data_IF_578990529403
#
_entry.id   IF_578990529403
#
_cell.length_a   1.000
_cell.length_b   1.000
_cell.length_c   1.000
_cell.angle_alpha   90.00
_cell.angle_beta   90.00
_cell.angle_gamma   90.00
#
_symmetry.space_group_name_H-M   'P 1'
#
loop_
_entity.id
_entity.type
_entity.pdbx_description
1 polymer ?
#
# COMPACT_ATOMS: atom_id res chain seq x y z
N UNK A 1 47.89 -42.39 -15.90
CA UNK A 1 46.28 -42.81 -15.93
C UNK A 1 45.93 -42.18 -14.48
N UNK A 2 46.50 -43.16 -13.56
CA UNK A 2 45.96 -43.19 -12.11
C UNK A 2 46.12 -41.96 -11.38
N UNK A 3 47.51 -41.11 -11.64
CA UNK A 3 47.63 -40.46 -11.06
C UNK A 3 46.81 -38.80 -11.66
N UNK A 4 45.82 -38.90 -13.19
CA UNK A 4 45.07 -37.70 -13.30
C UNK A 4 43.89 -38.18 -13.12
N UNK A 5 43.35 -39.83 -12.37
CA UNK A 5 41.74 -39.91 -11.72
C UNK A 5 41.73 -39.60 -10.40
N UNK A 6 43.57 -39.55 -9.64
CA UNK A 6 43.03 -38.75 -8.20
C UNK A 6 43.44 -37.31 -8.00
N UNK A 7 43.92 -36.66 -9.45
CA UNK A 7 43.63 -34.77 -9.23
C UNK A 7 42.46 -35.08 -9.63
N UNK A 8 41.41 -35.76 -10.27
CA UNK A 8 40.40 -35.33 -10.85
C UNK A 8 38.80 -35.64 -9.97
N UNK A 9 39.52 -36.62 -8.99
CA UNK A 9 38.84 -36.75 -7.19
C UNK A 9 38.90 -35.65 -7.17
N UNK A 10 40.22 -35.67 -6.37
CA UNK A 10 40.50 -34.27 -6.15
C UNK A 10 39.63 -32.79 -6.10
N UNK A 11 39.75 -32.28 -7.46
CA UNK A 11 38.99 -31.42 -7.95
C UNK A 11 37.82 -31.57 -8.07
N UNK A 12 36.99 -32.81 -8.01
CA UNK A 12 35.40 -33.10 -7.81
C UNK A 12 34.99 -32.66 -6.25
N UNK A 13 35.82 -33.23 -5.18
CA UNK A 13 35.64 -33.01 -3.85
C UNK A 13 35.65 -31.85 -3.62
N UNK A 14 36.44 -31.02 -3.92
CA UNK A 14 37.17 -29.49 -3.64
C UNK A 14 35.52 -28.72 -4.43
N UNK A 15 35.55 -28.99 -5.42
CA UNK A 15 33.73 -28.39 -6.18
C UNK A 15 32.62 -28.57 -5.66
N UNK A 16 32.85 -30.32 -4.93
CA UNK A 16 31.44 -30.48 -4.17
C UNK A 16 31.28 -29.60 -2.78
N UNK A 17 32.93 -29.72 -2.41
CA UNK A 17 33.10 -28.82 -0.76
C UNK A 17 32.49 -27.38 -0.99
N UNK A 18 33.01 -27.14 -1.81
CA UNK A 18 32.40 -25.42 -2.43
C UNK A 18 30.91 -25.15 -3.00
N UNK A 19 30.48 -26.38 -3.48
CA UNK A 19 29.50 -26.32 -3.59
C UNK A 19 27.97 -26.08 -2.57
N UNK A 20 28.48 -26.70 -2.00
CA UNK A 20 27.62 -27.03 -0.28
C UNK A 20 28.20 -26.31 0.42
N UNK A 21 29.37 -25.19 0.74
CA UNK A 21 29.35 -24.10 1.39
C UNK A 21 28.21 -22.61 0.57
N UNK A 22 28.82 -23.15 -0.74
CA UNK A 22 28.27 -21.86 -1.40
C UNK A 22 26.79 -22.24 -0.71
N UNK A 23 25.86 -23.49 -0.81
CA UNK A 23 24.59 -23.63 -0.88
C UNK A 23 24.04 -23.64 0.96
N UNK A 24 25.16 -23.34 1.70
CA UNK A 24 24.96 -23.10 3.42
C UNK A 24 25.18 -21.88 3.42
N UNK A 25 25.64 -21.01 2.21
CA UNK A 25 26.32 -19.68 2.46
C UNK A 25 25.49 -18.48 3.58
N UNK A 26 24.06 -18.64 3.43
CA UNK A 26 23.48 -17.78 3.94
C UNK A 26 23.11 -18.03 5.46
N UNK A 27 23.48 -19.27 5.93
CA UNK A 27 22.95 -19.70 7.07
C UNK A 27 24.21 -19.64 8.11
N UNK A 28 25.58 -19.78 7.56
CA UNK A 28 26.91 -19.55 7.91
C UNK A 28 26.63 -17.99 7.91
N UNK A 29 26.99 -16.99 6.76
CA UNK A 29 26.99 -15.85 7.12
C UNK A 29 26.27 -15.20 8.32
N UNK A 30 24.69 -15.69 8.62
CA UNK A 30 23.51 -14.91 9.07
C UNK A 30 23.77 -15.72 10.78
N UNK A 31 24.11 -16.76 10.27
CA UNK A 31 24.07 -17.82 11.83
C UNK A 31 24.70 -17.23 13.34
N UNK A 32 23.34 -17.32 14.23
CA UNK A 32 24.37 -16.92 15.76
C UNK A 32 23.09 -17.36 16.67
N UNK A 33 23.89 -17.26 17.71
CA UNK A 33 23.19 -17.97 18.55
C UNK A 33 21.95 -17.13 18.96
N UNK A 34 20.93 -17.73 19.51
CA UNK A 34 19.74 -17.14 19.95
C UNK A 34 18.77 -16.61 18.90
N UNK A 35 18.98 -16.42 17.86
CA UNK A 35 17.76 -16.20 16.56
C UNK A 35 16.41 -17.04 16.53
N UNK A 36 15.85 -16.44 15.87
CA UNK A 36 14.53 -17.38 15.73
C UNK A 36 14.42 -18.21 15.36
N UNK A 37 14.10 -19.70 15.43
CA UNK A 37 14.37 -21.12 14.25
C UNK A 37 13.72 -20.63 13.30
N UNK A 38 14.16 -21.42 12.14
CA UNK A 38 13.87 -20.94 10.48
C UNK A 38 15.11 -21.47 10.05
N UNK A 39 14.81 -21.00 8.64
CA UNK A 39 16.03 -21.48 7.14
C UNK A 39 16.21 -20.05 6.50
N UNK A 40 17.75 -19.60 6.15
CA UNK A 40 18.09 -18.74 5.33
C UNK A 40 17.64 -19.18 3.46
N UNK A 41 17.60 -20.23 3.36
CA UNK A 41 17.43 -20.52 1.75
C UNK A 41 18.19 -20.65 1.26
N UNK A 42 18.51 -20.18 -0.56
CA UNK A 42 19.68 -20.12 -1.18
C UNK A 42 20.33 -19.13 -1.38
N UNK A 43 21.76 -19.39 -1.45
CA UNK A 43 22.78 -18.29 -1.91
C UNK A 43 22.27 -17.00 -2.03
N UNK A 44 22.14 -15.98 -1.66
CA UNK A 44 22.13 -14.33 -2.46
C UNK A 44 20.38 -14.47 -2.53
N UNK A 45 19.37 -15.19 -3.07
CA UNK A 45 18.03 -15.06 -3.21
C UNK A 45 17.16 -15.54 -1.81
N UNK A 46 17.76 -16.10 -0.93
CA UNK A 46 16.89 -16.87 -0.11
C UNK A 46 15.66 -17.73 -0.33
N UNK A 47 15.02 -17.09 0.40
CA UNK A 47 13.44 -18.03 -0.09
C UNK A 47 12.58 -16.98 -0.68
N UNK A 48 12.86 -16.24 -0.98
CA UNK A 48 12.42 -14.44 -1.61
C UNK A 48 11.28 -15.61 -2.91
N UNK A 49 12.15 -15.96 -3.56
CA UNK A 49 11.28 -16.43 -4.93
C UNK A 49 9.74 -17.64 -4.41
N UNK A 50 10.03 -18.37 -3.41
CA UNK A 50 9.02 -19.07 -2.39
C UNK A 50 7.92 -18.03 -1.91
N UNK A 51 8.81 -17.27 -1.43
CA UNK A 51 7.83 -16.05 -0.60
C UNK A 51 6.77 -14.84 -1.47
N UNK A 52 7.56 -14.47 -2.47
CA UNK A 52 6.51 -13.51 -3.81
C UNK A 52 5.91 -14.68 -4.38
N UNK A 53 5.93 -16.20 -4.82
CA UNK A 53 5.19 -16.54 -5.54
C UNK A 53 4.57 -17.26 -5.02
N UNK A 54 4.19 -17.79 -3.45
CA UNK A 54 3.49 -18.92 -2.81
C UNK A 54 2.72 -18.13 -1.37
N UNK A 55 3.42 -17.31 -1.13
CA UNK A 55 3.16 -16.19 -0.37
C UNK A 55 2.77 -16.99 1.23
N UNK A 56 1.21 -17.05 1.00
CA UNK A 56 0.01 -17.01 1.69
C UNK A 56 0.50 -18.96 2.13
N UNK A 57 0.59 -19.75 1.22
CA UNK A 57 1.30 -21.31 1.35
C UNK A 57 3.32 -20.95 2.33
N UNK A 58 3.52 -20.62 1.79
CA UNK A 58 4.37 -20.27 2.37
C UNK A 58 4.80 -19.39 3.86
N UNK A 59 4.22 -18.65 4.17
CA UNK A 59 3.39 -18.09 6.03
C UNK A 59 3.00 -19.46 6.61
N UNK A 60 2.19 -19.95 5.84
CA UNK A 60 1.50 -21.75 6.83
C UNK A 60 2.36 -22.42 7.11
N UNK A 61 3.04 -22.87 5.45
CA UNK A 61 4.03 -23.82 6.08
C UNK A 61 5.53 -23.39 7.10
N UNK A 62 5.93 -22.21 6.98
CA UNK A 62 6.77 -21.90 7.78
C UNK A 62 6.46 -21.94 9.13
N UNK A 63 5.30 -21.02 9.71
CA UNK A 63 4.21 -21.19 10.22
C UNK A 63 4.13 -22.56 11.69
N UNK A 64 3.74 -23.32 10.81
CA UNK A 64 3.60 -24.42 11.26
C UNK A 64 4.57 -25.28 11.43
N UNK A 65 6.21 -25.43 10.79
CA UNK A 65 6.93 -25.85 11.26
C UNK A 65 8.05 -25.03 12.27
N UNK A 66 8.10 -23.82 12.47
CA UNK A 66 8.71 -22.66 13.50
C UNK A 66 7.95 -22.33 14.40
N UNK A 67 6.92 -22.12 14.19
CA UNK A 67 5.41 -20.90 15.04
C UNK A 67 5.64 -19.71 14.21
N UNK A 68 5.11 -18.84 15.76
CA UNK A 68 4.98 -17.62 14.62
C UNK A 68 5.82 -16.47 14.89
N UNK A 69 6.72 -16.49 15.17
CA UNK A 69 7.93 -15.97 14.92
C UNK A 69 9.07 -16.82 14.45
N UNK A 70 9.62 -16.59 12.88
CA UNK A 70 10.79 -17.46 12.25
C UNK A 70 11.75 -16.31 11.51
N UNK A 71 12.99 -16.98 11.46
CA UNK A 71 13.79 -15.77 10.35
C UNK A 71 13.67 -16.93 9.10
N UNK A 72 14.23 -16.10 7.88
CA UNK A 72 14.11 -15.92 6.82
C UNK A 72 14.73 -14.83 6.14
N UNK A 73 15.93 -15.45 4.77
CA UNK A 73 16.10 -14.52 3.78
C UNK A 73 15.37 -14.11 2.54
N UNK A 74 14.43 -12.92 2.59
CA UNK A 74 13.53 -12.59 1.64
C UNK A 74 13.90 -11.56 1.24
N UNK A 75 13.53 -10.93 -0.04
CA UNK A 75 13.94 -9.65 -0.48
C UNK A 75 15.42 -9.08 -0.65
N UNK A 76 16.20 -9.96 -0.37
CA UNK A 76 17.85 -9.72 -0.18
C UNK A 76 18.29 -9.53 1.17
N UNK A 77 17.57 -9.43 2.13
CA UNK A 77 17.85 -9.51 3.44
C UNK A 77 17.52 -10.48 4.56
N UNK A 78 18.70 -10.68 5.39
CA UNK A 78 17.93 -11.42 6.63
C UNK A 78 17.06 -10.97 7.37
N UNK A 79 15.70 -11.51 7.27
CA UNK A 79 14.77 -10.86 7.99
C UNK A 79 13.85 -12.38 8.99
N UNK A 80 13.47 -11.64 10.41
CA UNK A 80 12.64 -12.23 11.25
C UNK A 80 10.85 -12.05 10.33
N UNK A 81 10.12 -12.97 10.74
CA UNK A 81 9.01 -12.88 10.05
C UNK A 81 7.59 -13.21 11.41
N UNK A 82 7.18 -12.39 11.43
CA UNK A 82 6.28 -11.92 12.87
C UNK A 82 4.86 -12.09 12.26
N UNK A 83 4.08 -13.48 12.57
CA UNK A 83 2.51 -13.79 12.49
C UNK A 83 2.05 -13.69 14.21
N UNK A 84 2.71 -13.40 14.96
CA UNK A 84 1.63 -13.11 15.97
C UNK A 84 0.87 -11.91 16.50
N UNK A 85 -0.12 -11.42 16.49
CA UNK A 85 -0.79 -10.41 16.88
C UNK A 85 -0.54 -9.66 17.69
N UNK A 86 -0.12 -9.82 19.08
CA UNK A 86 0.85 -9.42 20.34
C UNK A 86 2.02 -8.36 19.87
N UNK A 87 3.09 -9.62 19.39
CA UNK A 87 4.27 -9.29 18.77
C UNK A 87 4.33 -8.39 17.77
N UNK A 88 3.50 -8.76 16.78
CA UNK A 88 2.67 -7.68 15.69
C UNK A 88 2.19 -5.90 16.14
N UNK A 89 2.09 -6.37 17.24
CA UNK A 89 1.41 -4.71 17.72
C UNK A 89 2.88 -4.42 18.17
N UNK A 90 3.51 -4.97 19.13
CA UNK A 90 4.46 -4.24 20.09
C UNK A 90 5.36 -3.64 18.79
N UNK A 91 5.65 -4.73 18.21
CA UNK A 91 6.81 -4.41 16.60
C UNK A 91 6.17 -2.71 16.49
N UNK A 92 5.23 -2.52 16.02
CA UNK A 92 4.31 -0.97 15.38
C UNK A 92 4.81 -0.19 16.25
N UNK A 93 4.38 -0.17 18.14
CA UNK A 93 4.14 0.52 18.62
C UNK A 93 5.15 1.37 19.21
N UNK A 94 6.57 0.31 19.29
CA UNK A 94 8.19 0.45 19.82
C UNK A 94 9.17 0.71 18.92
N UNK A 95 8.66 1.84 17.49
CA UNK A 95 9.30 1.99 16.86
C UNK A 95 11.23 2.77 17.15
N UNK A 96 10.18 3.90 18.31
CA UNK A 96 11.84 4.83 18.90
C UNK A 96 12.76 3.15 19.78
N UNK A 97 12.84 2.61 19.94
CA UNK A 97 12.91 0.86 20.68
C UNK A 97 13.92 0.05 20.21
N UNK A 98 14.45 0.54 19.59
CA UNK A 98 15.86 0.12 18.13
C UNK A 98 14.83 -0.59 17.00
N UNK A 99 13.89 -0.21 16.45
CA UNK A 99 13.17 -0.37 15.22
C UNK A 99 13.07 0.82 14.68
N UNK A 100 13.38 0.89 13.33
CA UNK A 100 13.26 1.76 12.01
C UNK A 100 12.11 1.42 10.87
N UNK A 101 12.00 2.49 10.33
CA UNK A 101 11.42 1.60 9.07
C UNK A 101 12.07 0.67 7.94
N UNK A 102 11.91 -0.60 7.27
CA UNK A 102 12.83 -1.25 6.82
C UNK A 102 12.61 -1.33 5.38
N UNK A 103 11.78 -0.48 4.67
CA UNK A 103 11.86 -0.49 3.10
C UNK A 103 13.08 -1.04 2.25
N UNK A 104 12.94 -1.15 1.21
CA UNK A 104 14.01 -1.48 0.32
C UNK A 104 14.44 -0.22 0.14
N UNK A 105 15.77 -0.24 -0.62
CA UNK A 105 16.37 0.34 -1.12
C UNK A 105 16.25 1.41 -1.97
N UNK A 106 15.29 0.55 -3.10
CA UNK A 106 14.38 1.29 -4.69
C UNK A 106 13.06 2.25 -4.01
N UNK A 107 12.32 1.55 -2.91
CA UNK A 107 11.31 2.73 -2.37
C UNK A 107 12.31 3.78 -1.66
N UNK A 108 13.37 3.81 -1.41
CA UNK A 108 13.81 4.97 -0.52
C UNK A 108 14.30 6.19 -1.53
N UNK A 109 15.09 5.35 -2.52
CA UNK A 109 15.61 5.84 -3.86
C UNK A 109 14.65 6.87 -4.32
N UNK A 110 13.19 5.93 -5.11
CA UNK A 110 12.22 6.23 -5.59
C UNK A 110 11.25 7.28 -5.18
N UNK A 111 10.70 7.12 -3.97
CA UNK A 111 9.93 7.88 -3.38
C UNK A 111 10.71 9.25 -2.87
N UNK A 112 12.21 9.01 -2.41
CA UNK A 112 13.26 10.17 -1.99
C UNK A 112 13.02 9.99 -0.45
N UNK A 113 14.22 10.73 -0.10
CA UNK A 113 15.13 11.06 0.63
C UNK A 113 14.34 11.45 2.30
N UNK A 114 13.49 12.48 1.79
CA UNK A 114 12.58 13.17 2.56
C UNK A 114 11.32 12.37 2.60
N UNK A 115 10.79 11.31 2.23
CA UNK A 115 9.65 10.35 2.47
C UNK A 115 9.43 10.49 3.55
N UNK A 116 8.30 10.73 4.27
CA UNK A 116 7.72 10.82 5.64
C UNK A 116 7.53 8.85 5.76
N UNK A 117 7.62 7.69 5.34
CA UNK A 117 7.77 6.17 4.98
C UNK A 117 9.09 5.96 5.73
N UNK A 118 10.10 6.81 5.49
CA UNK A 118 11.24 6.42 5.71
C UNK A 118 12.10 7.25 6.68
N UNK A 119 11.97 8.39 6.77
CA UNK A 119 12.29 9.30 7.61
C UNK A 119 12.13 8.96 9.22
N UNK A 120 12.64 9.24 10.08
CA UNK A 120 13.10 8.80 11.22
C UNK A 120 13.01 9.96 12.35
N UNK A 121 12.44 10.34 13.66
CA UNK A 121 12.74 11.19 14.66
C UNK A 121 12.24 12.13 14.48
N UNK A 122 12.66 13.04 15.07
CA UNK A 122 12.10 14.63 15.04
C UNK A 122 11.68 14.62 12.99
N UNK A 123 12.79 14.53 12.23
CA UNK A 123 11.95 14.64 10.97
C UNK A 123 10.87 14.10 10.56
N UNK A 124 10.96 12.89 11.08
CA UNK A 124 9.42 11.93 11.34
C UNK A 124 8.16 12.84 11.32
N UNK A 125 8.59 13.53 12.58
CA UNK A 125 7.25 13.66 14.08
C UNK A 125 7.15 15.43 12.84
N UNK A 126 7.99 15.81 11.99
CA UNK A 126 7.80 17.08 11.18
C UNK A 126 7.13 17.22 10.09
N UNK A 127 7.53 16.13 9.65
CA UNK A 127 6.84 15.93 8.00
C UNK A 127 5.78 15.22 7.77
N UNK A 128 5.39 14.27 8.97
CA UNK A 128 4.29 13.98 9.31
C UNK A 128 3.13 14.66 9.69
N UNK A 129 3.69 14.98 10.30
CA UNK A 129 2.59 16.70 11.12
C UNK A 129 1.95 18.01 10.09
N UNK A 130 2.97 17.91 9.03
CA UNK A 130 2.55 18.70 7.63
C UNK A 130 1.86 18.19 6.51
N UNK A 131 1.87 16.45 6.67
CA UNK A 131 1.22 15.71 6.11
C UNK A 131 -0.50 15.40 6.57
N UNK A 132 -0.50 15.61 7.72
CA UNK A 132 -1.89 15.62 8.70
C UNK A 132 -2.37 16.76 8.52
N UNK A 133 -1.96 18.05 8.68
CA UNK A 133 -2.57 18.95 8.13
C UNK A 133 -3.38 19.57 6.91
N UNK A 134 -2.47 18.66 6.07
CA UNK A 134 -3.27 18.80 4.50
C UNK A 134 -4.33 17.62 4.38
N UNK A 135 -4.41 16.81 5.12
CA UNK A 135 -5.63 15.57 5.28
C UNK A 135 -6.50 15.55 6.39
N UNK A 136 -6.53 15.95 7.34
CA UNK A 136 -7.39 16.28 8.54
C UNK A 136 -8.57 16.10 8.11
N UNK A 137 -9.86 15.98 9.19
CA UNK A 137 -11.04 16.02 8.41
C UNK A 137 -11.59 17.38 8.34
N UNK A 138 -11.40 18.64 8.49
CA UNK A 138 -11.50 20.28 8.21
C UNK A 138 -11.30 20.32 7.01
N UNK A 139 -9.36 19.89 6.02
CA UNK A 139 -9.30 20.26 5.13
C UNK A 139 -10.17 19.34 4.11
N UNK A 140 -10.24 17.91 4.44
CA UNK A 140 -11.59 17.34 3.52
C UNK A 140 -12.53 17.53 3.42
N UNK A 141 -13.32 18.42 4.76
CA UNK A 141 -14.68 18.59 4.59
C UNK A 141 -15.11 19.83 3.91
N UNK A 142 -13.71 20.97 3.90
CA UNK A 142 -13.84 22.25 3.14
C UNK A 142 -13.15 22.60 2.27
N UNK A 143 -12.57 21.95 1.51
CA UNK A 143 -11.55 22.06 0.56
C UNK A 143 -11.38 20.44 -0.55
N UNK A 144 -11.87 19.60 0.13
CA UNK A 144 -11.35 18.56 -0.87
C UNK A 144 -12.77 17.68 -1.12
N UNK A 145 -13.74 17.15 -0.53
CA UNK A 145 -14.91 17.04 -0.59
C UNK A 145 -15.31 17.22 -2.12
N UNK A 146 -15.79 18.10 -2.04
CA UNK A 146 -16.65 19.21 -3.57
C UNK A 146 -15.54 18.25 -4.48
N UNK A 147 -14.62 18.70 -4.95
CA UNK A 147 -13.94 18.33 -5.70
C UNK A 147 -13.58 16.76 -5.94
N UNK A 148 -13.56 16.22 -5.09
CA UNK A 148 -13.80 14.51 -4.77
C UNK A 148 -15.32 14.35 -5.28
N UNK A 149 -16.43 14.75 -5.31
CA UNK A 149 -18.16 14.65 -5.30
C UNK A 149 -17.50 14.79 -6.88
N UNK A 150 -17.18 16.12 -7.77
CA UNK A 150 -17.66 16.63 -8.94
C UNK A 150 -16.30 15.54 -9.90
N UNK A 151 -15.00 15.21 -9.14
CA UNK A 151 -14.11 14.20 -10.17
C UNK A 151 -14.94 12.95 -10.43
N UNK A 152 -15.58 12.42 -9.12
CA UNK A 152 -15.92 11.40 -9.46
C UNK A 152 -17.65 10.91 -10.37
N UNK A 153 -18.17 12.17 -10.09
CA UNK A 153 -19.28 11.98 -11.47
C UNK A 153 -19.14 12.48 -12.68
N UNK A 154 -18.05 12.64 -12.89
CA UNK A 154 -17.85 13.24 -14.03
C UNK A 154 -16.78 12.06 -14.80
N UNK A 155 -16.12 11.49 -13.86
CA UNK A 155 -15.14 9.91 -14.32
C UNK A 155 -16.73 9.18 -14.39
N UNK A 156 -17.53 8.86 -13.35
CA UNK A 156 -18.37 7.58 -13.85
C UNK A 156 -19.51 8.05 -15.03
N UNK A 157 -19.51 9.21 -15.82
CA UNK A 157 -20.87 9.91 -16.43
C UNK A 157 -20.31 8.80 -18.11
N UNK A 158 -18.88 8.05 -17.89
CA UNK A 158 -18.93 7.57 -19.44
C UNK A 158 -18.96 6.17 -19.13
N UNK A 159 -19.62 5.50 -18.51
CA UNK A 159 -19.47 4.03 -18.02
C UNK A 159 -20.79 3.51 -18.81
N UNK A 160 -21.43 3.91 -18.37
CA UNK A 160 -22.74 3.31 -19.07
C UNK A 160 -22.68 2.69 -20.59
N UNK A 161 -23.40 1.34 -20.38
CA UNK A 161 -23.73 0.79 -21.49
C UNK A 161 -22.04 0.07 -22.10
N UNK A 162 -20.57 0.10 -21.38
CA UNK A 162 -19.24 -0.07 -21.99
C UNK A 162 -19.39 -1.32 -20.87
N UNK A 163 -18.82 -2.47 -21.49
CA UNK A 163 -17.46 -3.29 -20.87
C UNK A 163 -16.39 -2.63 -20.88
N UNK A 164 -15.75 -2.82 -19.38
CA UNK A 164 -14.74 -2.00 -19.00
C UNK A 164 -13.72 -2.63 -18.11
N UNK A 165 -12.54 -2.54 -17.98
CA UNK A 165 -11.76 -3.32 -17.15
C UNK A 165 -11.65 -2.78 -15.82
N UNK A 166 -12.53 -3.03 -14.97
CA UNK A 166 -12.89 -2.74 -13.57
C UNK A 166 -10.97 -2.01 -13.14
N UNK A 167 -10.06 -3.00 -13.16
CA UNK A 167 -8.74 -2.75 -12.33
C UNK A 167 -8.14 -1.28 -12.98
N UNK A 168 -7.88 -1.56 -14.58
CA UNK A 168 -7.82 -0.20 -15.41
C UNK A 168 -8.43 1.23 -14.62
N UNK A 169 -9.56 0.75 -15.07
CA UNK A 169 -10.53 2.24 -14.66
C UNK A 169 -10.44 3.10 -13.01
N UNK A 170 -10.37 1.53 -11.86
CA UNK A 170 -10.13 2.30 -10.57
C UNK A 170 -8.98 2.86 -10.27
N UNK A 171 -7.27 2.09 -11.39
CA UNK A 171 -6.70 2.85 -10.85
C UNK A 171 -6.42 4.00 -11.95
N UNK A 172 -6.95 4.47 -13.21
CA UNK A 172 -7.39 5.58 -13.56
C UNK A 172 -7.82 5.97 -12.94
N UNK A 173 -9.25 6.20 -12.51
CA UNK A 173 -9.99 6.98 -11.06
C UNK A 173 -9.10 7.34 -10.35
N UNK A 174 -8.64 6.38 -9.36
CA UNK A 174 -8.01 7.17 -8.17
C UNK A 174 -6.47 8.03 -8.27
N UNK A 175 -5.95 7.71 -9.77
CA UNK A 175 -4.63 8.84 -10.05
C UNK A 175 -4.96 9.90 -10.43
N UNK A 176 -6.51 10.21 -11.23
CA UNK A 176 -6.91 11.35 -11.84
C UNK A 176 -7.40 12.27 -10.44
N UNK A 177 -7.94 11.49 -9.59
CA UNK A 177 -8.50 12.52 -8.28
C UNK A 177 -7.05 12.65 -7.29
N UNK A 178 -6.07 11.62 -7.43
CA UNK A 178 -5.05 12.12 -6.45
C UNK A 178 -3.97 13.29 -6.93
N UNK A 179 -4.19 13.01 -8.77
CA UNK A 179 -3.52 14.23 -9.64
C UNK A 179 -3.81 15.67 -9.27
N UNK A 180 -5.63 15.87 -9.12
CA UNK A 180 -6.26 17.10 -9.67
C UNK A 180 -5.94 17.58 -7.79
N UNK A 181 -6.06 16.73 -6.98
CA UNK A 181 -6.27 16.94 -5.39
C UNK A 181 -4.68 17.94 -4.93
N UNK A 182 -3.64 17.03 -5.28
CA UNK A 182 -2.28 17.14 -5.15
C UNK A 182 -1.83 18.76 -5.81
N UNK A 183 -2.01 18.52 -7.15
CA UNK A 183 -1.15 19.66 -7.96
C UNK A 183 -2.56 19.72 -9.38
N UNK A 184 -3.68 20.64 -8.76
CA UNK A 184 -4.60 20.76 -9.74
C UNK A 184 -3.84 21.88 -10.76
N UNK A 185 -3.79 20.90 -11.95
CA UNK A 185 -3.37 21.00 -13.32
C UNK A 185 -4.56 20.45 -14.35
N UNK A 186 -4.84 21.88 -14.87
CA UNK A 186 -6.26 21.34 -15.82
C UNK A 186 -5.42 21.33 -17.42
N UNK A 187 -4.33 21.05 -17.54
CA UNK A 187 -3.52 20.80 -18.91
C UNK A 187 -3.43 18.91 -18.76
N UNK A 188 -3.95 18.77 -19.62
CA UNK A 188 -4.46 17.22 -20.26
C UNK A 188 -2.77 16.77 -20.55
N UNK A 189 -1.92 17.67 -21.47
CA UNK A 189 -0.56 17.36 -22.06
C UNK A 189 0.25 16.73 -20.78
N UNK A 190 -0.08 17.88 -19.77
CA UNK A 190 0.89 17.70 -18.46
C UNK A 190 0.50 16.44 -17.73
N UNK A 191 -0.60 16.50 -17.59
CA UNK A 191 -1.46 14.99 -17.07
C UNK A 191 -0.70 13.88 -17.80
N UNK A 192 -1.35 13.50 -18.88
CA UNK A 192 -0.68 12.49 -19.69
C UNK A 192 1.03 11.75 -19.21
N UNK A 193 1.84 13.43 -19.77
CA UNK A 193 3.24 12.88 -19.68
C UNK A 193 3.60 12.96 -18.14
N UNK A 194 2.90 13.42 -17.26
CA UNK A 194 3.11 13.09 -16.00
C UNK A 194 3.07 11.21 -15.42
N UNK A 195 2.00 11.17 -16.01
CA UNK A 195 1.57 9.84 -15.67
C UNK A 195 2.46 9.21 -16.05
N UNK A 196 2.63 9.01 -17.26
CA UNK A 196 3.86 8.18 -17.70
C UNK A 196 5.20 7.97 -17.25
N UNK A 197 5.20 8.91 -16.81
CA UNK A 197 6.91 9.23 -15.89
C UNK A 197 6.68 8.38 -14.89
N UNK A 198 5.43 8.93 -14.27
CA UNK A 198 5.22 8.26 -12.79
C UNK A 198 4.95 6.43 -12.52
N UNK A 199 4.43 6.29 -13.62
CA UNK A 199 3.76 4.65 -13.77
C UNK A 199 5.32 3.74 -13.82
N UNK A 200 6.39 4.25 -14.54
CA UNK A 200 7.84 4.27 -14.51
C UNK A 200 8.70 4.28 -12.86
N UNK A 201 8.39 5.30 -12.51
CA UNK A 201 8.40 5.23 -10.93
C UNK A 201 8.01 4.29 -9.79
N UNK A 202 6.52 4.42 -10.17
CA UNK A 202 6.07 3.61 -8.95
C UNK A 202 6.51 1.89 -9.41
N UNK A 203 6.60 1.31 -10.64
CA UNK A 203 7.15 -0.10 -10.83
C UNK A 203 8.49 -0.01 -10.37
N UNK A 204 9.11 0.89 -10.46
CA UNK A 204 10.48 0.82 -9.73
C UNK A 204 10.73 0.69 -8.52
N UNK A 205 9.89 1.41 -7.90
CA UNK A 205 9.25 0.95 -6.19
C UNK A 205 9.78 -0.16 -5.44
N UNK A 206 9.15 -1.22 -5.78
CA UNK A 206 9.40 -2.75 -5.29
C UNK A 206 10.18 -3.24 -6.43
N UNK A 207 11.51 -3.05 -6.49
CA UNK A 207 12.33 -3.91 -7.53
C UNK A 207 13.92 -4.12 -6.51
N UNK A 208 14.59 -4.93 -7.19
CA UNK A 208 15.77 -4.72 -6.64
C UNK A 208 16.98 -3.46 -7.40
N UNK A 209 17.38 -2.74 -6.68
CA UNK A 209 18.27 -1.68 -6.45
C UNK A 209 19.16 -1.68 -7.17
N UNK A 210 19.23 -2.15 -8.66
CA UNK A 210 20.21 -2.62 -9.45
C UNK A 210 20.15 -1.25 -10.58
N UNK A 211 20.87 -0.39 -10.56
CA UNK A 211 21.24 0.90 -11.50
C UNK A 211 21.43 0.54 -13.04
N UNK A 212 21.07 -0.86 -13.70
CA UNK A 212 21.11 -1.01 -15.01
C UNK A 212 20.17 -0.70 -16.31
N UNK A 213 21.02 -0.45 -17.27
CA UNK A 213 19.43 -0.13 -18.43
C UNK A 213 18.95 -1.27 -18.41
N UNK A 214 17.72 -1.03 -18.88
CA UNK A 214 16.73 -2.46 -18.97
C UNK A 214 16.00 -3.05 -17.88
N UNK A 215 16.67 -2.38 -16.24
CA UNK A 215 15.82 -2.57 -14.85
C UNK A 215 14.73 -1.92 -14.43
N UNK A 216 13.97 -2.42 -13.29
CA UNK A 216 12.91 -1.96 -13.26
C UNK A 216 13.03 -1.09 -12.43
N UNK A 217 14.46 -0.64 -11.81
CA UNK A 217 14.52 -0.04 -10.60
C UNK A 217 15.27 1.31 -11.49
N UNK A 218 16.51 1.36 -12.65
CA UNK A 218 16.86 2.23 -13.76
C UNK A 218 15.58 2.76 -14.53
N UNK A 219 14.52 2.00 -15.26
CA UNK A 219 13.60 3.29 -15.45
C UNK A 219 12.78 3.98 -14.34
N UNK A 220 12.50 3.25 -13.14
CA UNK A 220 12.11 3.95 -12.12
C UNK A 220 12.74 5.17 -11.28
N UNK A 221 14.27 5.42 -11.61
CA UNK A 221 14.95 6.60 -11.13
C UNK A 221 15.30 7.35 -12.54
N UNK A 222 14.82 6.95 -13.82
CA UNK A 222 14.68 8.11 -14.41
C UNK A 222 13.26 8.64 -15.07
N UNK A 223 12.15 8.17 -14.18
CA UNK A 223 10.81 8.18 -14.30
C UNK A 223 10.72 10.08 -13.00
N UNK A 224 11.76 9.32 -11.91
CA UNK A 224 11.52 10.39 -10.78
C UNK A 224 12.07 11.16 -11.12
N UNK A 225 13.39 11.26 -11.76
CA UNK A 225 13.99 12.28 -12.40
C UNK A 225 12.98 13.37 -13.04
N UNK A 226 12.03 13.27 -13.84
CA UNK A 226 11.55 13.77 -14.62
C UNK A 226 10.35 14.19 -13.69
N UNK A 227 9.70 13.41 -13.71
CA UNK A 227 8.81 13.92 -12.22
C UNK A 227 8.91 14.91 -11.61
N UNK A 228 10.29 14.46 -10.78
CA UNK A 228 10.70 15.67 -9.99
C UNK A 228 10.77 17.44 -10.77
N UNK A 229 11.72 16.85 -11.74
CA UNK A 229 11.90 18.24 -13.31
C UNK A 229 10.31 19.11 -13.37
N UNK A 230 9.49 18.25 -13.45
CA UNK A 230 7.92 18.39 -14.05
C UNK A 230 7.32 19.17 -12.29
N UNK A 231 7.93 18.56 -11.41
CA UNK A 231 7.20 19.61 -10.44
C UNK A 231 7.54 20.77 -10.19
N UNK A 232 9.08 20.87 -10.19
CA UNK A 232 9.80 21.72 -9.67
C UNK A 232 9.39 22.88 -10.63
N UNK A 233 9.17 22.80 -12.15
CA UNK A 233 8.59 23.81 -12.16
C UNK A 233 7.14 24.18 -12.39
N UNK A 234 6.50 23.75 -11.99
CA UNK A 234 4.78 23.78 -11.45
C UNK A 234 5.50 24.76 -10.25
N UNK A 235 6.19 24.22 -9.24
CA UNK A 235 6.37 24.89 -8.39
C UNK A 235 6.68 26.60 -8.45
N UNK A 236 7.79 26.99 -9.19
CA UNK A 236 8.80 27.88 -10.03
C UNK A 236 7.38 28.78 -10.54
N UNK A 237 6.65 28.39 -11.44
CA UNK A 237 5.25 29.00 -12.11
C UNK A 237 4.60 29.73 -11.33
N UNK A 238 3.75 28.49 -9.96
CA UNK A 238 3.11 28.83 -9.03
C UNK A 238 3.21 30.11 -7.93
N UNK A 239 5.14 30.36 -7.87
CA UNK A 239 5.85 31.29 -7.29
C UNK A 239 5.71 32.52 -7.78
N UNK A 240 5.93 32.61 -9.30
CA UNK A 240 5.65 33.75 -10.18
C UNK A 240 4.40 33.74 -10.09
N UNK A 241 3.17 33.29 -9.57
CA UNK A 241 1.77 33.78 -10.42
C UNK A 241 1.33 34.05 -9.13
N UNK A 242 0.18 35.49 -9.38
CA UNK A 242 -0.59 35.78 -8.30
C UNK A 242 -1.96 35.00 -7.79
N UNK A 243 -2.07 34.25 -8.70
CA UNK A 243 -3.08 33.51 -8.46
C UNK A 243 -3.19 32.06 -6.90
N UNK A 244 -4.21 32.41 -6.22
CA UNK A 244 -4.01 31.22 -5.22
C UNK A 244 -4.46 30.12 -5.31
N UNK A 245 -4.08 29.17 -5.24
CA UNK A 245 -4.29 27.55 -5.71
C UNK A 245 -4.68 26.82 -4.22
N UNK A 246 -5.87 25.83 -4.58
CA UNK A 246 -7.01 25.73 -3.27
C UNK A 246 -6.08 24.34 -3.46
N UNK A 247 -5.87 23.62 -3.70
CA UNK A 247 -5.04 21.87 -4.39
C UNK A 247 -4.11 22.43 -2.45
N UNK A 248 -3.35 20.65 -2.45
CA UNK A 248 -2.95 20.79 -1.25
C UNK A 248 -1.65 21.02 -2.07
N UNK A 249 -0.88 21.20 -2.92
CA UNK A 249 0.12 21.51 -3.11
C UNK A 249 0.45 23.39 -2.67
N UNK A 250 -0.62 24.06 -3.03
CA UNK A 250 -1.05 25.64 -3.13
C UNK A 250 -0.87 25.37 -1.69
N UNK A 251 -1.88 25.04 -0.49
CA UNK A 251 -1.63 24.62 0.67
C UNK A 251 -0.27 24.40 1.47
N UNK A 252 0.42 23.80 0.85
CA UNK A 252 1.81 23.55 1.09
C UNK A 252 2.69 24.97 1.28
N UNK A 253 2.67 25.58 -0.06
CA UNK A 253 3.23 26.91 -0.48
C UNK A 253 2.87 27.90 -0.05
N UNK A 254 1.68 28.02 0.40
CA UNK A 254 0.85 29.03 0.97
C UNK A 254 1.84 29.35 2.78
N UNK A 255 1.70 30.76 3.06
CA UNK A 255 2.45 31.34 3.96
C UNK A 255 1.06 31.23 5.36
N UNK A 256 0.55 30.59 5.33
CA UNK A 256 -1.04 30.66 5.93
C UNK A 256 -0.59 29.59 6.83
N UNK A 257 0.40 28.68 6.74
CA UNK A 257 0.81 27.35 7.64
C UNK A 257 2.29 27.64 8.17
N UNK A 258 2.56 28.44 8.95
CA UNK A 258 3.24 29.07 9.42
C UNK A 258 4.60 28.18 10.70
N UNK A 259 3.88 27.03 10.44
CA UNK A 259 4.23 25.98 11.47
C UNK A 259 4.86 24.80 11.28
N UNK A 260 5.07 24.85 9.21
CA UNK A 260 5.93 23.76 8.72
C UNK A 260 6.40 24.58 6.97
N UNK A 261 7.74 24.90 7.43
CA UNK A 261 8.08 25.36 6.28
C UNK A 261 8.69 24.45 5.49
N UNK A 262 8.08 23.78 4.43
CA UNK A 262 9.42 22.33 3.88
C UNK A 262 10.07 23.20 2.51
N UNK A 263 11.15 22.76 2.10
CA UNK A 263 11.91 22.48 1.28
C UNK A 263 11.34 22.50 -0.31
N UNK A 264 12.17 22.63 -1.50
CA UNK A 264 11.28 22.20 -2.80
C UNK A 264 11.34 20.44 -2.54
N UNK A 265 12.43 20.37 -2.44
CA UNK A 265 12.97 19.06 -1.96
C UNK A 265 11.95 17.94 -1.66
N UNK A 266 11.65 18.48 -0.35
CA UNK A 266 10.84 17.89 0.90
C UNK A 266 9.34 18.07 0.13
N UNK A 267 8.82 18.80 -0.27
CA UNK A 267 7.29 19.17 -0.83
C UNK A 267 7.61 18.41 -2.06
N UNK A 268 8.33 17.79 -3.08
CA UNK A 268 8.17 17.24 -3.88
C UNK A 268 7.86 15.29 -3.40
N UNK A 269 8.87 15.38 -2.54
CA UNK A 269 9.15 14.19 -1.96
C UNK A 269 8.18 13.65 -1.09
N UNK A 270 6.98 14.41 -0.89
CA UNK A 270 5.96 14.62 -0.24
C UNK A 270 4.99 14.18 -1.03
N UNK A 271 4.86 14.90 -2.70
CA UNK A 271 3.57 14.90 -3.47
C UNK A 271 3.90 13.32 -3.98
N UNK A 272 5.02 13.06 -4.02
CA UNK A 272 5.48 11.51 -4.61
C UNK A 272 5.15 10.78 -3.94
N UNK A 273 5.57 10.83 -2.86
CA UNK A 273 4.26 10.08 -1.85
C UNK A 273 3.61 9.96 -1.73
N UNK A 274 2.46 11.06 -1.52
CA UNK A 274 1.09 11.24 -1.82
C UNK A 274 0.58 10.68 -2.79
N UNK A 275 0.96 10.63 -4.04
CA UNK A 275 0.77 10.20 -5.53
C UNK A 275 0.91 8.61 -5.00
N UNK A 276 2.01 8.43 -4.44
CA UNK A 276 2.19 6.79 -4.53
C UNK A 276 1.20 5.76 -3.74
N UNK A 277 1.36 6.59 -2.35
CA UNK A 277 0.48 6.07 -1.74
C UNK A 277 -1.02 5.85 -1.74
N UNK A 278 -1.15 6.83 -2.45
CA UNK A 278 -3.03 7.24 -2.76
C UNK A 278 -3.24 6.77 -4.17
N UNK A 279 -2.90 6.03 -4.75
CA UNK A 279 -3.29 5.66 -6.38
C UNK A 279 -3.93 4.28 -5.61
N UNK A 280 -2.81 3.27 -6.08
CA UNK A 280 -3.12 1.80 -5.30
C UNK A 280 -3.53 1.30 -4.64
N UNK A 281 -3.56 2.09 -3.18
CA UNK A 281 -4.39 1.08 -2.15
C UNK A 281 -5.87 1.24 -2.42
N UNK A 282 -6.26 2.78 -2.73
CA UNK A 282 -7.63 3.15 -3.10
C UNK A 282 -8.39 2.43 -4.36
N UNK A 283 -7.80 2.18 -5.62
CA UNK A 283 -7.86 1.55 -6.54
C UNK A 283 -8.27 0.00 -6.17
N UNK A 284 -7.18 -0.69 -5.60
CA UNK A 284 -7.44 -1.44 -5.14
C UNK A 284 -8.51 -2.18 -4.24
N UNK A 285 -8.87 -1.25 -3.10
CA UNK A 285 -10.00 -1.33 -2.43
C UNK A 285 -11.14 -1.00 -3.27
N UNK A 286 -11.49 0.02 -3.85
CA UNK A 286 -12.49 0.14 -4.94
C UNK A 286 -13.01 -0.91 -5.65
N UNK A 287 -11.61 -1.66 -6.51
CA UNK A 287 -12.21 -2.89 -7.18
C UNK A 287 -12.46 -4.10 -6.58
N UNK A 288 -11.78 -4.71 -5.04
CA UNK A 288 -12.45 -5.53 -4.71
C UNK A 288 -13.69 -4.97 -3.70
N UNK A 289 -13.66 -4.12 -3.40
CA UNK A 289 -15.35 -3.68 -2.84
C UNK A 289 -16.38 -3.84 -3.77
N UNK A 290 -16.10 -3.83 -4.90
CA UNK A 290 -17.30 -3.78 -5.70
C UNK A 290 -17.51 -5.46 -6.59
N UNK A 291 -16.21 -6.10 -6.16
CA UNK A 291 -16.35 -7.45 -6.81
C UNK A 291 -16.80 -8.28 -5.60
N UNK A 292 -16.51 -8.05 -3.93
CA UNK A 292 -17.01 -8.55 -3.04
C UNK A 292 -18.57 -8.32 -2.73
N UNK A 293 -19.11 -7.15 -2.89
CA UNK A 293 -20.32 -6.98 -3.00
C UNK A 293 -21.02 -7.49 -4.15
N UNK A 294 -20.88 -7.29 -5.43
CA UNK A 294 -21.46 -8.56 -6.29
C UNK A 294 -21.48 -10.01 -6.16
N UNK A 295 -20.49 -10.59 -5.54
CA UNK A 295 -20.74 -11.91 -5.09
C UNK A 295 -21.59 -11.52 -3.93
N UNK A 296 -22.21 -10.60 -3.12
CA UNK A 296 -22.89 -10.69 -1.78
C UNK A 296 -23.81 -9.81 -2.00
N UNK A 297 -24.89 -10.67 -2.74
CA UNK A 297 -26.75 -9.68 -3.28
C UNK A 297 -26.84 -8.95 -1.89
N UNK A 298 -26.74 -9.86 -0.23
CA UNK A 298 -27.31 -9.08 0.31
C UNK A 298 -26.65 -7.79 1.25
N UNK A 299 -25.21 -7.41 0.64
CA UNK A 299 -24.33 -6.81 1.33
C UNK A 299 -24.45 -5.45 0.53
N UNK A 300 -24.76 -5.76 -1.37
CA UNK A 300 -25.30 -5.14 -1.70
C UNK A 300 -26.51 -3.89 -1.68
N UNK A 301 -27.55 -4.81 -1.70
CA UNK A 301 -28.56 -4.41 -1.44
C UNK A 301 -28.41 -3.45 0.02
N UNK A 302 -27.83 -3.73 1.36
CA UNK A 302 -28.04 -3.09 2.34
C UNK A 302 -27.29 -1.81 1.82
N UNK A 303 -25.98 -2.01 0.72
CA UNK A 303 -25.16 -0.33 1.11
C UNK A 303 -26.03 0.22 -0.30
N UNK A 304 -26.71 -0.37 -1.29
CA UNK A 304 -27.12 0.54 -2.14
C UNK A 304 -28.78 1.29 -1.46
N UNK A 305 -29.08 0.89 -0.41
CA UNK A 305 -29.84 1.02 0.23
C UNK A 305 -29.92 1.81 1.20
N UNK A 306 -28.87 2.13 1.83
CA UNK A 306 -27.85 3.30 2.79
C UNK A 306 -27.91 4.54 1.77
N UNK A 307 -27.15 4.16 0.10
CA UNK A 307 -26.94 5.36 -0.53
C UNK A 307 -28.05 5.95 -1.28
N UNK A 308 -29.37 5.05 -1.24
CA UNK A 308 -30.61 5.38 -2.33
C UNK A 308 -31.21 6.61 -0.61
N UNK A 309 -31.26 6.03 0.41
CA UNK A 309 -31.42 6.91 1.96
C UNK A 309 -31.04 8.59 1.67
N UNK A 310 -29.82 8.67 1.27
CA UNK A 310 -29.05 9.62 0.93
C UNK A 310 -29.79 10.76 -0.11
N UNK A 311 -29.82 10.11 -1.01
CA UNK A 311 -29.51 10.48 -2.14
C UNK A 311 -31.58 10.91 -2.41
N UNK A 312 -32.32 10.13 -1.25
CA UNK A 312 -33.72 10.26 -1.45
C UNK A 312 -34.14 12.01 -0.58
N UNK A 313 -32.95 12.44 0.06
CA UNK A 313 -32.75 13.89 1.04
C UNK A 313 -32.37 14.64 0.35
N UNK A 314 -31.82 15.05 -0.87
CA UNK A 314 -31.32 15.71 -1.86
C UNK A 314 -32.10 15.62 -3.24
N UNK A 315 -31.52 16.60 -3.93
CA UNK A 315 -31.69 16.84 -5.52
C UNK A 315 -30.85 16.02 -6.23
N UNK A 316 -30.77 15.38 -7.57
CA UNK A 316 -30.14 14.39 -8.25
C UNK A 316 -28.43 15.37 -8.46
N UNK A 317 -28.50 16.72 -8.32
CA UNK A 317 -26.95 17.89 -8.79
C UNK A 317 -26.61 17.90 -7.61
N UNK A 318 -26.86 17.56 -6.18
CA UNK A 318 -26.74 17.90 -5.00
C UNK A 318 -25.59 17.50 -4.90
N UNK A 319 -24.05 17.76 -4.35
CA UNK A 319 -22.86 17.36 -3.98
C UNK A 319 -23.51 16.37 -2.64
N UNK A 320 -22.18 15.41 -2.34
CA UNK A 320 -22.75 14.78 -1.06
C UNK A 320 -22.15 15.94 -0.19
N UNK A 321 -22.53 15.86 1.07
CA UNK A 321 -21.62 16.61 1.90
C UNK A 321 -20.54 15.65 2.93
N UNK A 322 -20.43 16.48 4.49
CA UNK A 322 -20.10 15.63 5.14
C UNK A 322 -20.60 14.79 6.26
N UNK A 323 -21.84 15.21 6.47
CA UNK A 323 -22.76 14.72 6.98
C UNK A 323 -23.41 13.68 6.59
N UNK A 324 -23.38 13.40 5.20
CA UNK A 324 -23.66 12.47 4.45
C UNK A 324 -22.45 11.04 4.31
N UNK A 325 -21.68 11.53 4.12
CA UNK A 325 -20.29 10.72 4.06
C UNK A 325 -20.08 10.08 6.05
N UNK A 326 -20.27 10.88 6.84
CA UNK A 326 -20.15 10.80 8.19
C UNK A 326 -21.60 9.79 8.41
N UNK A 327 -22.83 9.86 7.85
CA UNK A 327 -23.81 8.68 7.55
C UNK A 327 -23.56 7.53 7.25
N UNK A 328 -22.59 7.02 6.50
CA UNK A 328 -22.37 6.12 5.45
C UNK A 328 -21.87 5.61 6.52
N UNK A 329 -22.66 4.75 7.13
CA UNK A 329 -22.13 3.39 8.13
C UNK A 329 -21.46 2.07 7.73
N UNK A 330 -22.63 1.61 7.13
CA UNK A 330 -22.67 0.32 6.08
C UNK A 330 -21.68 0.33 5.12
N UNK A 331 -21.28 1.33 4.39
CA UNK A 331 -20.11 1.76 3.25
C UNK A 331 -18.69 1.68 4.18
N UNK A 332 -18.83 2.11 5.10
CA UNK A 332 -17.80 2.18 6.19
C UNK A 332 -16.96 0.88 6.51
N UNK A 333 -18.32 0.12 6.80
CA UNK A 333 -18.17 -1.29 7.08
C UNK A 333 -17.10 -2.23 6.28
N UNK A 334 -18.26 -1.79 4.84
CA UNK A 334 -17.66 -2.77 3.27
C UNK A 334 -16.09 -2.21 3.08
N UNK A 335 -16.12 -1.02 3.51
CA UNK A 335 -14.54 -0.55 3.13
C UNK A 335 -13.38 -1.47 4.00
N UNK A 336 -13.96 -1.65 5.58
CA UNK A 336 -12.81 -2.27 6.43
C UNK A 336 -12.75 -4.00 6.40
N UNK A 337 -13.93 -4.46 5.68
CA UNK A 337 -14.36 -5.72 5.67
C UNK A 337 -13.15 -5.87 4.25
N UNK A 338 -13.45 -4.93 3.20
CA UNK A 338 -12.93 -5.60 1.85
C UNK A 338 -11.36 -5.08 2.31
N UNK A 339 -10.90 -3.77 2.88
CA UNK A 339 -9.32 -3.71 2.95
C UNK A 339 -8.74 -5.01 3.81
N UNK A 340 -9.34 -5.59 5.14
CA UNK A 340 -8.92 -6.73 5.73
C UNK A 340 -9.22 -8.16 4.66
N UNK A 341 -9.99 -8.34 4.12
CA UNK A 341 -10.03 -9.92 3.46
C UNK A 341 -9.32 -9.83 2.20
N UNK A 342 -9.26 -8.86 1.44
CA UNK A 342 -8.59 -8.34 0.26
C UNK A 342 -6.93 -8.70 0.95
N UNK A 343 -6.24 -8.37 2.08
CA UNK A 343 -5.48 -8.04 2.40
C UNK A 343 -4.55 -6.77 1.16
N UNK A 344 -5.15 -5.92 1.10
CA UNK A 344 -4.69 -4.69 0.49
C UNK A 344 -3.09 -4.62 0.60
N UNK A 345 -2.51 -4.24 2.04
CA UNK A 345 -1.55 -4.58 2.39
C UNK A 345 -1.17 -5.69 3.27
N UNK A 346 -0.34 -6.53 2.92
CA UNK A 346 0.12 -8.31 3.04
C UNK A 346 1.05 -8.00 4.52
N UNK A 347 1.35 -6.89 4.34
CA UNK A 347 2.77 -6.68 5.92
C UNK A 347 3.18 -5.57 5.67
N UNK A 348 4.05 -4.86 6.50
CA UNK A 348 5.08 -3.71 6.85
C UNK A 348 6.11 -4.34 7.22
N UNK A 349 7.26 -3.67 6.88
CA UNK A 349 8.86 -3.83 7.38
C UNK A 349 8.94 -2.74 8.31
N UNK A 350 10.12 -3.44 8.89
CA UNK A 350 11.04 -2.88 10.12
C UNK A 350 12.24 -3.33 9.91
N UNK A 351 13.53 -2.21 10.40
CA UNK A 351 14.49 -3.12 10.71
C UNK A 351 15.14 -2.31 11.62
N UNK A 352 16.19 -3.58 12.11
CA UNK A 352 16.91 -2.87 13.87
C UNK A 352 17.98 -2.12 13.44
N UNK A 353 18.24 -1.37 14.66
CA UNK A 353 19.38 -0.08 14.35
C UNK A 353 20.24 -0.45 15.51
N UNK A 354 19.56 -1.61 16.41
CA UNK A 354 19.90 -2.47 17.19
C UNK A 354 20.54 -3.63 17.56
N UNK A 355 20.78 -4.82 18.34
CA UNK A 355 20.59 -5.73 18.78
C UNK A 355 19.40 -5.70 19.49
N UNK A 356 17.98 -6.60 18.97
CA UNK A 356 16.86 -6.66 20.30
C UNK A 356 16.05 -8.06 20.85
N UNK A 357 15.61 -8.24 22.15
CA UNK A 357 14.91 -8.95 21.69
C UNK A 357 13.17 -9.17 21.89
N UNK A 358 12.90 -9.88 21.03
CA UNK A 358 11.67 -10.37 20.80
C UNK A 358 11.13 -11.68 20.89
N UNK A 359 10.35 -11.80 22.08
CA UNK A 359 9.76 -13.19 22.58
C UNK A 359 10.90 -14.39 22.60
N UNK A 360 11.97 -13.89 23.55
CA UNK A 360 13.38 -14.85 24.23
C UNK A 360 14.21 -14.62 23.15
N UNK A 361 14.20 -14.71 21.73
CA UNK A 361 14.72 -14.72 20.90
C UNK A 361 15.67 -13.32 20.60
N UNK A 362 17.50 -13.03 19.96
CA UNK A 362 17.91 -12.00 19.68
C UNK A 362 17.44 -11.71 18.36
N UNK A 363 17.33 -10.63 18.36
CA UNK A 363 17.48 -10.41 16.63
C UNK A 363 18.54 -8.96 16.29
N UNK A 364 19.38 -9.43 15.67
CA UNK A 364 20.56 -8.72 15.27
C UNK A 364 20.47 -7.27 15.08
N UNK A 365 21.40 -6.29 15.19
CA UNK A 365 21.22 -4.71 13.97
C UNK A 365 21.41 -5.60 12.89
N UNK A 366 20.62 -4.82 11.96
CA UNK A 366 20.46 -4.51 10.97
C UNK A 366 19.62 -5.56 9.57
N UNK A 367 18.95 -6.34 10.73
CA UNK A 367 17.75 -7.12 10.45
C UNK A 367 16.81 -6.74 10.11
N UNK A 368 15.94 -7.21 8.97
CA UNK A 368 14.66 -6.55 9.16
C UNK A 368 13.70 -7.69 9.68
N UNK A 369 12.64 -6.57 10.07
CA UNK A 369 11.28 -7.77 10.59
C UNK A 369 9.79 -7.47 9.56
N UNK A 370 9.13 -8.63 8.72
CA UNK A 370 8.31 -8.64 8.63
C UNK A 370 6.82 -8.76 9.31
N UNK A 371 6.57 -7.48 9.36
CA UNK A 371 4.91 -7.61 10.38
C UNK A 371 4.02 -8.04 9.51
N UNK A 372 3.69 -9.47 9.42
CA UNK A 372 2.52 -10.13 8.74
C UNK A 372 0.89 -9.53 9.26
N UNK A 373 0.61 -8.83 8.82
CA UNK A 373 -0.96 -7.88 8.47
C UNK A 373 -1.90 -9.06 7.76
N UNK A 374 -1.74 -9.90 6.61
CA UNK A 374 -2.35 -10.56 6.48
C UNK A 374 -2.77 -12.10 7.30
N UNK A 375 -1.90 -12.76 7.83
CA UNK A 375 -1.83 -13.52 8.76
C UNK A 375 -2.86 -13.03 10.17
N UNK A 376 -3.26 -12.46 10.67
CA UNK A 376 -3.64 -11.49 11.68
C UNK A 376 -5.07 -10.94 11.15
N UNK A 377 -5.31 -10.56 9.63
CA UNK A 377 -6.77 -10.28 9.19
C UNK A 377 -7.27 -11.24 8.68
N UNK A 378 -6.83 -12.62 8.78
CA UNK A 378 -7.12 -13.99 8.67
C UNK A 378 -7.37 -15.11 9.85
N UNK A 379 -6.93 -14.86 11.17
CA UNK A 379 -6.77 -15.07 12.54
C UNK A 379 -8.60 -15.03 12.71
N UNK A 380 -8.88 -16.43 13.13
CA UNK A 380 -10.25 -16.97 13.38
C UNK A 380 -10.87 -16.73 14.71
N UNK A 381 -9.92 -16.25 15.63
CA UNK A 381 -10.04 -15.74 17.03
C UNK A 381 -10.75 -14.22 16.78
N UNK A 382 -9.78 -13.49 15.87
CA UNK A 382 -10.11 -12.18 15.96
C UNK A 382 -11.28 -11.79 15.05
N UNK A 383 -11.37 -12.62 14.52
CA UNK A 383 -12.53 -12.41 13.16
C UNK A 383 -13.23 -13.79 12.55
N UNK A 384 -14.14 -14.17 13.19
CA UNK A 384 -14.95 -15.59 13.29
C UNK A 384 -15.23 -15.72 11.60
N UNK A 385 -15.27 -17.15 10.99
CA UNK A 385 -14.82 -17.33 9.51
C UNK A 385 -13.98 -16.01 8.91
N UNK A 386 -12.89 -16.27 9.11
CA UNK A 386 -11.91 -15.31 8.69
C UNK A 386 -11.58 -14.81 6.88
N UNK A 387 -12.39 -16.09 6.31
CA UNK A 387 -12.21 -15.69 4.90
C UNK A 387 -13.58 -15.57 3.88
N UNK A 388 -15.04 -15.31 5.35
CA UNK A 388 -15.89 -14.77 4.44
C UNK A 388 -16.20 -13.16 4.46
N UNK A 389 -16.88 -12.74 3.29
CA UNK A 389 -16.63 -11.56 3.56
C UNK A 389 -18.13 -11.03 4.26
N UNK A 390 -18.24 -10.51 5.14
CA UNK A 390 -19.19 -9.94 6.27
C UNK A 390 -18.90 -8.79 7.16
N UNK A 391 -19.38 -7.69 6.15
CA UNK A 391 -19.76 -6.11 6.61
C UNK A 391 -19.88 -6.09 7.86
N UNK A 392 -20.64 -6.72 8.21
CA UNK A 392 -21.74 -6.81 9.77
C UNK A 392 -21.14 -6.79 10.88
N UNK A 393 -19.71 -7.63 10.63
CA UNK A 393 -19.13 -7.76 11.99
C UNK A 393 -18.26 -6.43 12.21
N UNK A 394 -18.27 -5.21 11.72
CA UNK A 394 -17.53 -3.91 11.47
C UNK A 394 -19.02 -3.01 12.05
N UNK A 395 -20.35 -3.31 12.33
CA UNK A 395 -21.36 -2.75 12.63
C UNK A 395 -21.47 -2.41 14.17
N UNK A 396 -20.78 -3.35 15.06
CA UNK A 396 -20.58 -3.39 16.36
C UNK A 396 -19.16 -3.05 16.51
N UNK A 397 -19.24 -1.48 16.62
CA UNK A 397 -18.93 -0.12 17.37
C UNK A 397 -17.27 -1.20 17.97
N UNK A 398 -16.88 -2.15 18.16
CA UNK A 398 -15.12 -2.71 18.96
C UNK A 398 -14.32 -2.86 18.03
N UNK A 399 -14.51 -3.22 16.52
CA UNK A 399 -13.48 -3.79 16.06
C UNK A 399 -12.89 -3.01 15.31
N UNK A 400 -13.09 -1.41 14.54
CA UNK A 400 -11.96 -0.93 14.31
C UNK A 400 -11.39 -0.08 15.01
N UNK A 401 -11.33 -0.06 16.20
CA UNK A 401 -10.81 0.29 17.75
C UNK A 401 -10.07 -0.37 18.49
N UNK A 402 -10.20 -2.06 18.05
CA UNK A 402 -9.45 -3.02 18.81
C UNK A 402 -8.35 -3.02 18.07
N UNK A 403 -7.51 -3.27 19.56
CA UNK A 403 -5.77 -3.22 19.35
C UNK A 403 -4.86 -4.21 18.67
N UNK A 404 -5.28 -4.86 17.70
CA UNK A 404 -4.60 -5.74 16.36
C UNK A 404 -5.76 -5.41 15.26
N UNK A 405 -6.42 -4.58 15.45
CA UNK A 405 -6.75 -3.55 13.72
C UNK A 405 -5.94 -3.15 12.92
N UNK A 406 -5.16 -4.03 12.67
CA UNK A 406 -4.21 -3.18 11.39
C UNK A 406 -4.72 -2.90 10.03
N UNK A 407 -5.59 -2.97 9.77
CA UNK A 407 -6.09 -2.79 8.18
C UNK A 407 -5.78 -1.33 8.01
N UNK A 408 -5.24 -0.16 8.75
CA UNK A 408 -4.42 1.28 8.36
C UNK A 408 -3.23 1.43 9.23
N UNK A 409 -2.77 0.00 9.41
CA UNK A 409 -1.31 0.03 9.81
C UNK A 409 -1.35 0.18 11.80
N UNK A 410 -0.45 0.57 12.12
CA UNK A 410 -0.67 1.05 13.67
C UNK A 410 0.72 2.20 14.01
N UNK A 411 0.54 2.91 15.27
CA UNK A 411 1.50 3.57 15.59
C UNK A 411 1.67 4.93 15.43
N UNK A 412 3.09 5.26 15.64
CA UNK A 412 3.41 6.30 14.82
C UNK A 412 3.41 6.50 13.65
N UNK A 413 3.09 5.26 12.65
CA UNK A 413 3.40 4.87 11.24
C UNK A 413 1.94 5.24 10.95
N UNK A 414 0.79 4.85 11.92
CA UNK A 414 -0.33 4.84 11.10
C UNK A 414 -1.06 5.42 9.71
N UNK A 415 -1.68 5.20 9.19
CA UNK A 415 -2.07 5.56 7.71
C UNK A 415 -2.39 7.11 7.92
N UNK A 416 -1.83 7.53 7.27
CA UNK A 416 -2.15 9.82 7.67
C UNK A 416 -3.23 9.56 6.83
N UNK A 417 -3.71 9.03 5.45
CA UNK A 417 -4.47 9.23 4.56
C UNK A 417 -5.81 8.38 4.92
N UNK A 418 -5.99 7.47 5.93
CA UNK A 418 -7.04 7.08 6.02
C UNK A 418 -8.17 7.67 5.70
N UNK A 419 -8.36 8.89 6.27
CA UNK A 419 -10.09 9.29 6.42
C UNK A 419 -10.22 10.00 4.60
N UNK A 420 -9.05 10.52 4.16
CA UNK A 420 -9.10 10.68 2.44
C UNK A 420 -9.09 9.87 2.01
N UNK A 421 -9.04 8.56 2.12
CA UNK A 421 -9.18 7.58 1.22
C UNK A 421 -10.30 6.80 1.10
N UNK A 422 -11.05 6.74 2.27
CA UNK A 422 -12.15 6.10 3.41
C UNK A 422 -13.84 7.42 2.23
N UNK A 423 -12.69 8.83 2.45
CA UNK A 423 -13.76 9.48 1.84
C UNK A 423 -14.48 8.92 0.06
N UNK A 424 -12.65 9.14 -0.27
CA UNK A 424 -12.51 8.56 -1.58
C UNK A 424 -13.52 7.88 -2.55
N UNK A 425 -13.70 6.64 -1.55
CA UNK A 425 -13.92 4.92 -1.65
C UNK A 425 -15.48 4.89 -1.36
N UNK A 426 -15.83 5.82 -0.30
CA UNK A 426 -16.87 6.06 -0.04
C UNK A 426 -18.30 6.91 -0.87
N UNK A 427 -17.21 7.65 -1.79
CA UNK A 427 -18.04 8.71 -2.68
C UNK A 427 -18.10 8.19 -3.85
N UNK A 428 -16.87 7.42 -4.45
CA UNK A 428 -17.33 6.52 -5.53
C UNK A 428 -18.39 5.13 -5.46
N UNK A 429 -18.24 4.64 -4.07
CA UNK A 429 -19.26 3.44 -4.26
C UNK A 429 -21.04 4.13 -4.35
N UNK A 430 -21.27 5.23 -3.61
CA UNK A 430 -22.37 6.10 -3.29
C UNK A 430 -22.94 6.22 -5.14
N UNK A 431 -22.46 7.09 -5.80
CA UNK A 431 -22.29 6.74 -7.29
C UNK A 431 -22.87 5.22 -8.14
N UNK A 432 -21.43 5.02 -7.79
CA UNK A 432 -21.39 3.29 -8.44
C UNK A 432 -22.71 2.91 -8.38
N UNK A 433 -23.07 2.07 -6.86
CA UNK A 433 -24.14 1.54 -6.65
C UNK A 433 -25.47 1.93 -6.86
N UNK A 434 -26.19 3.63 -6.85
CA UNK A 434 -27.15 3.92 -6.93
C UNK A 434 -27.69 4.11 -8.25
N UNK A 435 -26.60 4.32 -9.08
CA UNK A 435 -26.80 4.79 -10.48
C UNK A 435 -26.38 3.44 -11.63
N UNK A 436 -25.45 2.71 -11.24
CA UNK A 436 -25.30 1.22 -12.01
C UNK A 436 -25.50 -0.08 -11.48
N UNK A 437 -26.05 -0.91 -12.15
CA UNK A 437 -25.69 -2.67 -12.28
C UNK A 437 -24.61 -2.87 -13.24
N UNK A 438 -24.29 -4.00 -12.63
CA UNK A 438 -23.29 -4.46 -13.60
C UNK A 438 -23.00 -6.02 -13.55
N UNK A 439 -22.33 -6.52 -14.56
CA UNK A 439 -22.02 -8.11 -14.32
C UNK A 439 -20.90 -8.44 -14.94
N UNK A 440 -19.64 -9.67 -13.96
CA UNK A 440 -18.84 -9.63 -14.19
C UNK A 440 -18.36 -11.01 -15.82
N UNK A 441 -17.13 -10.63 -15.94
CA UNK A 441 -16.74 -12.11 -17.02
C UNK A 441 -16.80 -12.85 -16.45
N UNK A 442 -17.20 -14.45 -16.86
CA UNK A 442 -16.10 -15.43 -16.33
C UNK A 442 -14.72 -15.61 -16.32
N UNK A 443 -14.36 -16.76 -15.53
CA UNK A 443 -12.82 -17.10 -15.72
C UNK A 443 -11.77 -16.04 -14.91
N UNK A 444 -12.40 -15.01 -14.14
CA UNK A 444 -11.66 -13.85 -13.53
C UNK A 444 -10.75 -14.62 -12.56
N UNK A 445 -9.32 -14.20 -12.18
CA UNK A 445 -8.67 -15.02 -11.68
C UNK A 445 -8.01 -13.71 -10.61
N UNK A 446 -8.29 -13.59 -9.11
CA UNK A 446 -7.80 -12.52 -8.37
C UNK A 446 -6.49 -13.18 -7.40
N UNK A 447 -5.19 -12.29 -7.32
CA UNK A 447 -4.54 -12.76 -6.89
C UNK A 447 -4.43 -12.09 -5.40
N UNK A 448 -3.88 -12.06 -4.16
CA UNK A 448 -3.88 -11.75 -3.51
C UNK A 448 -2.44 -11.22 -2.83
N UNK A 449 -1.71 -12.10 -3.71
CA UNK A 449 0.01 -11.38 -3.08
C UNK A 449 1.22 -11.73 -4.16
N UNK A 450 2.15 -10.88 -4.00
CA UNK A 450 2.29 -10.04 -3.06
C UNK A 450 1.69 -8.60 -3.14
N UNK A 451 1.03 -8.44 -4.08
CA UNK A 451 -0.02 -7.66 -4.18
C UNK A 451 -1.58 -7.95 -4.79
N UNK A 452 -2.52 -7.21 -4.53
CA UNK A 452 -4.07 -7.69 -5.25
C UNK A 452 -4.34 -6.98 -6.66
N UNK A 453 -4.48 -8.00 -7.69
CA UNK A 453 -4.42 -8.01 -8.66
C UNK A 453 -5.32 -8.66 -9.39
N UNK A 454 -6.23 -8.49 -10.88
CA UNK A 454 -6.95 -9.21 -11.38
C UNK A 454 -5.46 -9.56 -12.56
N UNK A 455 -5.40 -11.13 -12.98
CA UNK A 455 -4.25 -11.44 -13.59
C UNK A 455 -4.52 -10.92 -15.03
N UNK A 456 -5.81 -11.41 -15.81
CA UNK A 456 -6.35 -10.91 -16.82
C UNK A 456 -7.04 -9.94 -16.95
N UNK A 457 -7.46 -8.71 -16.06
CA UNK A 457 -7.97 -7.76 -15.95
C UNK A 457 -9.72 -8.27 -15.21
N UNK A 458 -10.09 -7.34 -14.82
CA UNK A 458 -11.55 -7.77 -14.23
C UNK A 458 -12.56 -6.93 -15.00
N UNK A 459 -12.68 -7.62 -16.45
CA UNK A 459 -13.68 -6.96 -17.51
C UNK A 459 -15.65 -7.04 -17.07
N UNK A 460 -16.02 -5.57 -16.55
CA UNK A 460 -17.42 -5.87 -16.40
C UNK A 460 -18.49 -4.82 -17.06
N UNK A 461 -19.64 -5.41 -17.78
CA UNK A 461 -20.68 -4.57 -18.14
C UNK A 461 -20.97 -3.76 -17.57
N UNK A 462 -21.40 -2.65 -17.82
CA UNK A 462 -22.21 -1.68 -16.77
C UNK A 462 -23.19 -1.27 -17.68
N UNK A 463 -24.62 -0.98 -16.99
CA UNK A 463 -25.72 -0.93 -17.24
C UNK A 463 -26.76 0.24 -16.12
N UNK A 464 -26.64 1.05 -16.57
CA UNK A 464 -28.27 2.32 -15.78
C UNK A 464 -29.30 1.27 -15.17
N UNK A 465 -29.51 1.62 -13.73
CA UNK A 465 -31.06 1.31 -12.94
C UNK A 465 -32.47 1.51 -14.47
#
# INVERSE_FOLDING_TARGET
>A
MALLLVLASWLFVGLFVCFVFALKWNEIRYGRKGLPPGTMGWPLFGETAEFLKHGPDFMKKQRARYGNLFRSHVLGFPTVICTDPELNRYILLNETRGLVPGYPQSSQDILGKHNVGVVTGSAHKYLRGSLLSLVNPTMIKDHLLLNIDESVRSFLANWEGKTIDLQDRTVEFAFVIAFKLIVDSQSSVIYDNFKSEFDKLAAGTISLAINIPGTAYHSGMQGRTRVVKMLRQVIKERRASSVVHSDILGQIMSCENQKYHLTDDEMIDQIITMLYSGYETVSTTIMMALKYVHDNPKALQELREEHLAIRARRKPEDPIDWDDYKGMRFTRAVIFETSRLAAVVNGLLRKTNQDIELNGFLVPRGWRLYVSLREINFDPILYPEPSTFNPWRWMDNGLENHNYCFVFGGGTRLCPGKELGMVKIATFLHYFVTQYRWEESEGIEIVKFPRVEARNGLPIRVSKY
#
